data_IF_544645817865
#
_entry.id   IF_544645817865
#
_cell.length_a   1.000
_cell.length_b   1.000
_cell.length_c   1.000
_cell.angle_alpha   90.00
_cell.angle_beta   90.00
_cell.angle_gamma   90.00
#
_symmetry.space_group_name_H-M   'P 1'
#
loop_
_entity.id
_entity.type
_entity.pdbx_description
1 polymer ?
#
# COMPACT_ATOMS: atom_id res chain seq x y z
N UNK A 1 19.56 15.43 -24.06
CA UNK A 1 18.95 15.15 -25.33
C UNK A 1 17.64 15.31 -25.79
N UNK A 2 17.18 15.24 -27.14
CA UNK A 2 16.64 16.08 -27.66
C UNK A 2 15.41 15.44 -28.07
N UNK A 3 13.97 16.02 -27.87
CA UNK A 3 12.72 15.26 -28.16
C UNK A 3 13.09 14.14 -29.45
N UNK A 4 12.25 13.02 -29.36
CA UNK A 4 12.00 12.25 -31.04
C UNK A 4 10.67 11.81 -30.70
N UNK A 5 10.45 12.14 -32.16
CA UNK A 5 9.08 11.68 -32.57
C UNK A 5 9.57 10.54 -34.01
N UNK A 6 8.91 9.22 -33.52
CA UNK A 6 9.22 8.44 -35.04
C UNK A 6 8.49 9.19 -35.96
N UNK A 7 8.87 8.45 -37.25
CA UNK A 7 7.75 9.11 -38.76
C UNK A 7 6.93 8.31 -38.59
N UNK A 8 6.57 7.26 -37.95
CA UNK A 8 5.61 6.72 -38.20
C UNK A 8 4.54 6.45 -37.32
N UNK A 9 4.72 6.52 -36.27
CA UNK A 9 3.88 7.50 -35.17
C UNK A 9 2.82 8.31 -35.73
N UNK A 10 1.36 8.42 -35.09
CA UNK A 10 0.53 9.05 -35.10
C UNK A 10 0.39 10.02 -33.74
N UNK A 11 1.39 11.33 -33.92
CA UNK A 11 1.37 12.42 -32.41
C UNK A 11 0.54 13.42 -32.69
N UNK A 12 -0.85 13.96 -32.21
CA UNK A 12 -1.80 14.66 -32.02
C UNK A 12 -1.75 16.15 -31.45
N UNK A 13 -0.74 15.39 -29.97
CA UNK A 13 -0.81 16.68 -29.16
C UNK A 13 -0.14 18.14 -29.78
N UNK A 14 -0.48 19.15 -29.47
CA UNK A 14 0.45 20.45 -29.72
C UNK A 14 2.08 20.45 -29.21
N UNK A 15 2.10 19.22 -27.82
CA UNK A 15 3.45 19.76 -27.25
C UNK A 15 3.98 18.59 -26.50
N UNK A 16 5.41 18.23 -26.98
CA UNK A 16 6.09 17.12 -26.22
C UNK A 16 7.24 17.66 -25.07
N UNK A 17 7.17 16.95 -24.16
CA UNK A 17 7.92 17.53 -22.94
C UNK A 17 9.71 17.52 -23.98
N UNK A 18 10.40 17.87 -23.33
CA UNK A 18 11.69 17.86 -23.06
C UNK A 18 12.50 16.63 -22.99
N UNK A 19 13.36 16.18 -23.84
CA UNK A 19 13.80 14.92 -23.48
C UNK A 19 13.05 13.48 -24.11
N UNK A 20 12.11 14.22 -24.27
CA UNK A 20 10.77 12.70 -24.31
C UNK A 20 10.92 12.19 -25.57
N UNK A 21 10.29 11.19 -25.61
CA UNK A 21 10.58 9.98 -27.16
C UNK A 21 9.36 9.17 -26.98
N UNK A 22 9.20 9.44 -28.53
CA UNK A 22 7.91 8.49 -29.20
C UNK A 22 8.18 7.57 -30.11
N UNK A 23 7.98 6.63 -30.26
CA UNK A 23 8.50 5.33 -30.90
C UNK A 23 7.74 5.01 -31.85
N UNK A 24 8.02 4.09 -32.48
CA UNK A 24 7.66 3.67 -34.28
C UNK A 24 5.62 3.19 -33.79
N UNK A 25 5.12 3.65 -34.65
CA UNK A 25 3.86 3.11 -34.74
C UNK A 25 2.71 3.15 -33.45
N UNK A 26 3.37 4.14 -32.41
CA UNK A 26 2.46 5.00 -31.52
C UNK A 26 1.48 5.76 -31.61
N UNK A 27 0.50 5.64 -30.89
CA UNK A 27 -0.45 6.76 -31.29
C UNK A 27 -0.86 7.29 -30.26
N UNK A 28 -0.92 8.97 -30.28
CA UNK A 28 -1.34 9.85 -29.27
C UNK A 28 -2.37 10.64 -29.77
N UNK A 29 -3.24 10.62 -28.67
CA UNK A 29 -4.07 11.49 -29.14
C UNK A 29 -4.33 13.16 -28.68
N UNK A 30 -5.10 13.81 -29.35
CA UNK A 30 -5.03 15.09 -28.66
C UNK A 30 -5.04 15.69 -27.60
N UNK A 31 -5.85 14.98 -26.35
CA UNK A 31 -5.82 15.41 -25.30
C UNK A 31 -4.90 14.94 -24.53
N UNK A 32 -3.55 14.39 -25.03
CA UNK A 32 -2.76 13.67 -24.37
C UNK A 32 -2.10 14.66 -23.84
N UNK A 33 -1.21 14.96 -22.34
CA UNK A 33 -0.12 15.57 -21.68
C UNK A 33 1.08 14.73 -21.92
N UNK A 34 1.88 14.92 -22.50
CA UNK A 34 3.55 14.38 -21.81
C UNK A 34 4.50 14.87 -21.55
N UNK A 35 5.07 14.74 -20.23
CA UNK A 35 5.96 15.69 -19.69
C UNK A 35 7.67 14.81 -20.06
N UNK A 36 8.48 15.74 -19.29
CA UNK A 36 9.81 15.79 -19.77
C UNK A 36 10.32 14.36 -19.83
N UNK A 37 11.41 13.84 -20.77
CA UNK A 37 11.78 12.69 -20.28
C UNK A 37 10.98 11.27 -19.94
N UNK A 38 9.91 11.44 -20.69
CA UNK A 38 9.18 10.38 -20.63
C UNK A 38 9.38 9.51 -22.17
N UNK A 39 9.30 7.81 -22.45
CA UNK A 39 9.29 7.35 -23.47
C UNK A 39 8.09 6.53 -23.56
N UNK A 40 7.38 6.49 -25.19
CA UNK A 40 6.52 6.25 -25.08
C UNK A 40 6.63 4.96 -26.40
N UNK A 41 6.91 3.79 -26.07
CA UNK A 41 7.51 2.51 -27.00
C UNK A 41 6.43 2.30 -27.56
N UNK A 42 7.29 1.31 -28.82
CA UNK A 42 6.45 1.07 -30.12
C UNK A 42 4.92 0.51 -29.81
N UNK A 43 3.96 0.42 -30.70
CA UNK A 43 2.89 0.51 -30.56
C UNK A 43 2.24 0.44 -29.71
N UNK A 44 2.84 1.58 -28.52
CA UNK A 44 1.57 1.58 -27.37
C UNK A 44 0.44 3.03 -27.99
N UNK A 45 -0.40 2.56 -26.96
CA UNK A 45 -1.64 3.74 -27.54
C UNK A 45 -2.02 4.99 -26.31
N UNK A 46 -2.08 5.84 -26.19
CA UNK A 46 -2.67 7.09 -25.16
C UNK A 46 -3.19 7.81 -25.62
N UNK A 47 -4.80 7.74 -25.47
CA UNK A 47 -6.04 8.17 -25.91
C UNK A 47 -6.55 8.63 -24.83
N UNK A 48 -7.28 10.06 -24.73
CA UNK A 48 -8.37 10.65 -23.78
C UNK A 48 -7.27 11.47 -23.02
N UNK A 49 -8.38 11.71 -22.36
CA UNK A 49 -7.43 12.95 -20.81
C UNK A 49 -6.30 11.88 -20.36
N UNK A 50 -5.28 11.90 -20.63
CA UNK A 50 -4.01 11.10 -20.00
C UNK A 50 -2.83 11.97 -20.28
N UNK A 51 -2.24 12.10 -18.74
CA UNK A 51 -1.05 12.49 -18.10
C UNK A 51 -0.43 12.01 -18.02
N UNK A 52 1.01 12.00 -18.62
CA UNK A 52 2.29 11.26 -18.32
C UNK A 52 2.66 12.42 -18.01
N UNK A 53 3.14 12.51 -16.38
CA UNK A 53 4.62 13.48 -15.58
C UNK A 53 5.65 13.07 -16.38
N UNK A 54 6.97 14.20 -15.95
CA UNK A 54 8.15 13.70 -16.01
C UNK A 54 8.76 12.28 -15.74
N UNK A 55 9.58 11.82 -16.22
CA UNK A 55 10.65 10.14 -16.50
C UNK A 55 9.32 9.30 -16.35
N UNK A 56 8.35 9.22 -17.31
CA UNK A 56 6.90 7.73 -17.31
C UNK A 56 7.82 7.14 -18.48
N UNK A 57 7.69 5.64 -18.36
CA UNK A 57 8.04 4.92 -19.56
C UNK A 57 7.16 4.07 -19.53
N UNK A 58 6.54 4.19 -20.31
CA UNK A 58 4.96 3.53 -21.23
C UNK A 58 5.59 2.34 -22.59
N UNK A 59 5.92 1.17 -21.87
CA UNK A 59 6.49 0.05 -22.98
C UNK A 59 5.59 -0.62 -23.77
N UNK A 60 5.78 -1.00 -25.02
CA UNK A 60 5.65 -2.06 -26.23
C UNK A 60 4.24 -2.03 -25.82
N UNK A 61 3.32 -1.87 -26.55
CA UNK A 61 1.97 -2.48 -27.35
C UNK A 61 1.07 -1.75 -26.09
N UNK A 62 1.51 -1.24 -24.86
CA UNK A 62 0.69 -0.49 -23.71
C UNK A 62 -0.37 0.59 -24.36
N UNK A 63 -1.86 0.13 -23.60
CA UNK A 63 -2.57 1.03 -23.93
C UNK A 63 -3.16 1.80 -22.75
N UNK A 64 -3.45 3.09 -22.55
CA UNK A 64 -3.79 3.79 -21.75
C UNK A 64 -4.68 4.34 -22.65
N UNK A 65 -6.26 4.60 -21.48
CA UNK A 65 -7.29 5.05 -22.29
C UNK A 65 -7.78 5.95 -21.44
N UNK A 66 -8.96 7.04 -22.01
CA UNK A 66 -9.82 7.32 -20.82
C UNK A 66 -9.24 8.35 -20.37
N UNK A 67 -9.76 8.35 -18.76
CA UNK A 67 -9.01 9.60 -17.71
C UNK A 67 -7.91 9.04 -17.11
N UNK A 68 -6.45 9.13 -17.36
CA UNK A 68 -4.98 8.25 -16.30
C UNK A 68 -4.43 9.34 -16.50
N UNK A 69 -4.07 9.35 -14.80
CA UNK A 69 -2.57 10.11 -14.45
C UNK A 69 -1.77 9.28 -14.03
N UNK A 70 -0.13 9.41 -15.03
CA UNK A 70 0.76 8.65 -14.44
C UNK A 70 1.60 10.00 -13.79
N UNK A 71 2.22 9.81 -12.74
CA UNK A 71 2.96 10.38 -11.59
C UNK A 71 4.41 9.97 -12.12
N UNK A 72 5.37 11.14 -12.11
CA UNK A 72 6.48 11.18 -12.08
C UNK A 72 7.04 9.88 -11.91
N UNK A 73 7.85 9.62 -12.70
CA UNK A 73 8.61 7.96 -13.04
C UNK A 73 8.03 6.93 -12.64
N UNK A 74 6.94 6.24 -13.05
CA UNK A 74 5.95 5.22 -13.34
C UNK A 74 6.35 4.49 -14.05
N UNK A 75 6.53 3.35 -14.40
CA UNK A 75 6.91 2.83 -15.14
C UNK A 75 5.34 1.73 -15.76
N UNK A 76 4.90 1.73 -17.04
CA UNK A 76 3.79 0.47 -17.47
C UNK A 76 4.38 -0.60 -18.46
N UNK A 77 4.14 -1.64 -18.12
CA UNK A 77 4.58 -2.90 -18.63
C UNK A 77 4.31 -2.65 -19.85
N UNK A 78 4.97 -3.88 -20.82
CA UNK A 78 4.12 -3.87 -21.60
C UNK A 78 3.03 -4.85 -22.01
N UNK A 79 2.33 -4.33 -23.32
CA UNK A 79 0.92 -5.25 -23.32
C UNK A 79 -0.22 -4.83 -22.44
N UNK A 80 0.42 -3.83 -21.06
CA UNK A 80 -0.75 -3.56 -19.77
C UNK A 80 -2.16 -2.75 -20.41
N UNK A 81 -2.70 -2.77 -20.03
CA UNK A 81 -4.08 -2.30 -20.36
C UNK A 81 -4.60 -1.40 -19.07
N UNK A 82 -4.45 0.31 -19.25
CA UNK A 82 -5.19 0.98 -18.13
C UNK A 82 -6.16 1.90 -18.81
N UNK A 83 -7.33 1.52 -18.23
CA UNK A 83 -8.62 2.03 -19.16
C UNK A 83 -9.35 2.50 -18.21
N UNK A 84 -9.36 3.67 -17.95
CA UNK A 84 -10.15 4.68 -17.21
C UNK A 84 -11.33 5.62 -18.08
N UNK A 85 -12.15 4.87 -18.98
CA UNK A 85 -12.93 4.77 -19.79
C UNK A 85 -14.36 4.54 -18.56
N UNK A 86 -15.03 5.38 -18.49
CA UNK A 86 -16.21 4.78 -18.00
C UNK A 86 -17.19 3.85 -18.15
N UNK A 87 -17.81 2.91 -17.92
CA UNK A 87 -18.68 1.97 -18.33
C UNK A 87 -20.06 2.81 -18.75
N UNK A 88 -20.56 2.94 -20.01
CA UNK A 88 -21.76 3.68 -20.65
C UNK A 88 -22.85 4.26 -19.15
N UNK A 89 -23.30 3.13 -18.35
CA UNK A 89 -24.46 2.73 -17.26
C UNK A 89 -23.41 3.05 -16.16
N UNK A 90 -22.50 3.15 -15.73
CA UNK A 90 -21.67 3.52 -14.30
C UNK A 90 -21.96 5.09 -14.03
N UNK A 91 -22.45 5.18 -13.00
CA UNK A 91 -21.67 6.89 -12.43
C UNK A 91 -20.11 6.80 -12.55
N UNK A 92 -19.49 8.10 -12.51
CA UNK A 92 -18.82 8.24 -13.27
C UNK A 92 -17.36 7.44 -11.97
N UNK A 93 -16.71 6.36 -12.53
CA UNK A 93 -15.48 5.81 -11.82
C UNK A 93 -14.33 6.67 -11.08
N UNK A 94 -14.49 8.15 -11.15
CA UNK A 94 -12.88 8.95 -11.74
C UNK A 94 -11.52 8.42 -12.39
N UNK A 95 -10.87 9.55 -12.06
CA UNK A 95 -9.57 8.86 -12.64
C UNK A 95 -8.89 8.10 -12.39
N UNK A 96 -8.15 7.13 -13.36
CA UNK A 96 -6.90 5.95 -12.47
C UNK A 96 -5.65 6.72 -12.37
N UNK A 97 -5.45 6.52 -11.14
CA UNK A 97 -4.00 7.32 -10.53
C UNK A 97 -3.09 6.62 -10.44
N UNK A 98 -2.03 6.64 -11.26
CA UNK A 98 -0.75 5.80 -10.47
C UNK A 98 0.52 6.69 -9.80
N UNK A 99 0.69 6.71 -8.75
CA UNK A 99 1.54 7.46 -8.31
C UNK A 99 2.97 6.92 -8.00
N UNK A 100 4.32 8.15 -8.01
CA UNK A 100 5.22 8.14 -8.20
C UNK A 100 6.04 7.14 -8.08
N UNK A 101 7.03 6.57 -9.10
CA UNK A 101 7.95 5.37 -9.01
C UNK A 101 7.11 4.25 -8.77
N UNK A 102 5.76 4.10 -8.81
CA UNK A 102 4.77 3.01 -9.03
C UNK A 102 5.56 1.97 -10.55
N UNK A 103 5.55 0.61 -10.28
CA UNK A 103 5.62 -0.38 -11.73
C UNK A 103 4.50 -0.80 -11.93
N UNK A 104 4.12 -1.16 -13.07
CA UNK A 104 2.90 -2.17 -13.80
C UNK A 104 4.07 -3.24 -14.64
N UNK A 105 3.71 -4.40 -13.96
CA UNK A 105 3.99 -5.17 -14.69
C UNK A 105 3.52 -5.40 -16.12
N UNK A 106 3.86 -6.51 -17.15
CA UNK A 106 3.32 -6.96 -18.73
C UNK A 106 2.21 -7.26 -18.64
N UNK A 107 1.24 -6.98 -19.29
CA UNK A 107 0.11 -7.42 -19.02
C UNK A 107 -1.00 -7.55 -18.10
N UNK A 108 -1.13 -6.33 -17.52
CA UNK A 108 -1.18 -5.73 -15.87
C UNK A 108 -2.59 -5.48 -16.80
N UNK A 109 -3.83 -5.15 -16.09
CA UNK A 109 -5.50 -4.85 -16.58
C UNK A 109 -5.56 -4.02 -15.11
N UNK A 110 -6.02 -2.24 -15.18
CA UNK A 110 -6.03 -1.65 -14.19
C UNK A 110 -7.95 -1.20 -14.53
N UNK A 111 -8.51 -1.50 -13.77
CA UNK A 111 -9.88 -1.08 -14.01
C UNK A 111 -10.11 0.80 -13.19
N UNK A 112 -11.28 1.31 -13.95
CA UNK A 112 -11.59 2.69 -14.08
C UNK A 112 -11.66 3.00 -12.26
N UNK A 113 -10.77 4.42 -12.15
CA UNK A 113 -10.99 4.83 -10.65
C UNK A 113 -9.98 4.27 -9.56
N UNK A 114 -8.90 3.74 -9.99
CA UNK A 114 -7.81 3.05 -9.46
C UNK A 114 -7.36 3.96 -9.00
N UNK A 115 -6.56 3.74 -7.43
CA UNK A 115 -5.61 4.70 -7.43
C UNK A 115 -4.36 3.62 -6.99
N UNK A 116 -3.35 3.32 -7.81
CA UNK A 116 -1.97 2.83 -7.81
C UNK A 116 -1.21 3.69 -6.87
N UNK A 117 -0.81 3.21 -5.46
CA UNK A 117 -0.08 3.84 -4.40
C UNK A 117 1.37 4.44 -4.91
N UNK A 118 2.10 4.93 -4.22
CA UNK A 118 3.71 5.39 -4.36
C UNK A 118 4.71 4.65 -4.31
N UNK A 119 5.08 3.80 -5.41
CA UNK A 119 6.09 2.72 -4.87
C UNK A 119 5.71 1.41 -5.14
N UNK A 120 3.81 0.87 -5.63
CA UNK A 120 3.52 -0.14 -5.37
C UNK A 120 3.69 -0.96 -6.65
N UNK A 121 4.05 -2.33 -6.90
CA UNK A 121 4.41 -3.23 -7.97
C UNK A 121 3.07 -4.10 -8.41
N UNK A 122 2.73 -3.69 -9.40
CA UNK A 122 1.99 -4.73 -9.98
C UNK A 122 2.19 -5.76 -10.57
N UNK A 123 2.47 -6.85 -10.46
CA UNK A 123 2.68 -7.87 -10.77
C UNK A 123 2.48 -8.20 -12.33
N UNK A 124 3.54 -8.93 -13.10
CA UNK A 124 2.88 -9.75 -14.53
C UNK A 124 1.51 -10.46 -14.70
N UNK A 125 0.56 -9.95 -15.45
CA UNK A 125 -1.04 -10.44 -15.45
C UNK A 125 -1.71 -10.23 -14.40
N UNK A 126 -1.69 -8.94 -13.47
CA UNK A 126 -2.63 -8.95 -12.29
C UNK A 126 -3.59 -8.24 -12.82
N UNK A 127 -4.72 -8.67 -12.45
CA UNK A 127 -5.78 -7.55 -12.87
C UNK A 127 -6.33 -6.59 -11.19
N UNK A 128 -6.23 -5.38 -11.50
CA UNK A 128 -5.95 -4.64 -10.22
C UNK A 128 -7.30 -4.02 -10.80
N UNK A 129 -8.88 -4.16 -9.71
CA UNK A 129 -9.85 -3.51 -9.63
C UNK A 129 -9.96 -3.05 -8.21
N UNK A 130 -9.21 -2.96 -7.52
CA UNK A 130 -9.32 -1.90 -6.24
C UNK A 130 -7.74 -1.03 -6.12
N UNK A 131 -8.11 -0.06 -5.41
CA UNK A 131 -7.00 0.62 -4.99
C UNK A 131 -5.91 -0.04 -4.43
N UNK A 132 -4.36 -0.25 -4.81
CA UNK A 132 -3.67 -0.53 -4.06
C UNK A 132 -2.72 0.72 -3.40
N UNK A 133 -2.50 0.09 -2.11
CA UNK A 133 -1.60 0.84 -0.83
C UNK A 133 -0.14 1.23 -1.54
N UNK A 134 -0.17 2.27 -0.79
CA UNK A 134 1.53 2.75 -1.39
C UNK A 134 2.77 1.67 -0.65
N UNK A 135 3.47 1.42 -1.43
CA UNK A 135 4.66 0.44 -1.46
C UNK A 135 4.09 -1.20 -1.74
N UNK A 136 2.99 -1.25 -1.76
CA UNK A 136 2.52 -2.80 -1.53
C UNK A 136 3.15 -3.39 -2.94
N UNK A 137 3.14 -4.69 -3.25
CA UNK A 137 3.17 -5.40 -3.93
C UNK A 137 1.98 -6.62 -3.92
N UNK A 138 1.54 -6.52 -5.39
CA UNK A 138 0.18 -6.96 -5.88
C UNK A 138 0.57 -7.81 -7.16
N UNK A 139 -0.38 -8.98 -6.80
CA UNK A 139 -0.52 -10.34 -8.00
C UNK A 139 -1.70 -10.94 -8.75
N UNK A 140 -2.22 -11.44 -9.22
CA UNK A 140 -3.13 -12.15 -9.50
C UNK A 140 -4.07 -11.51 -10.16
N UNK A 141 -5.36 -12.41 -10.12
CA UNK A 141 -6.86 -11.96 -10.78
C UNK A 141 -8.20 -12.32 -10.12
N UNK A 142 -8.28 -11.73 -9.35
CA UNK A 142 -8.29 -10.04 -8.85
C UNK A 142 -6.59 -10.17 -8.14
N UNK A 143 -6.48 -8.49 -8.06
CA UNK A 143 -4.71 -9.09 -7.79
C UNK A 143 -5.32 -8.36 -6.21
N UNK A 144 -4.15 -9.26 -5.24
CA UNK A 144 -4.15 -8.81 -3.83
C UNK A 144 -2.57 -8.71 -3.64
N UNK A 145 -2.66 -8.54 -2.05
CA UNK A 145 -1.18 -8.09 -1.62
C UNK A 145 -1.04 -9.17 -1.32
N UNK A 146 0.82 -9.65 -1.69
CA UNK A 146 1.13 -10.45 -1.75
C UNK A 146 2.76 -9.91 -0.56
N UNK A 147 3.24 -8.93 -0.35
CA UNK A 147 4.13 -8.35 -0.12
C UNK A 147 4.00 -7.06 0.22
N UNK A 148 5.17 -6.51 0.82
CA UNK A 148 5.71 -5.07 0.77
C UNK A 148 6.76 -4.22 -0.09
N UNK A 149 7.03 -3.33 -0.92
CA UNK A 149 8.30 -2.98 -1.21
C UNK A 149 9.59 -2.95 0.25
N UNK A 150 10.37 -3.84 0.07
CA UNK A 150 11.58 -3.16 0.89
C UNK A 150 10.97 -3.55 2.62
N UNK A 151 9.68 -4.41 2.81
CA UNK A 151 9.41 -5.24 3.53
C UNK A 151 10.56 -6.41 4.04
N UNK A 152 11.11 -6.68 5.03
CA UNK A 152 11.30 -7.82 5.70
C UNK A 152 10.41 -8.40 6.15
N UNK A 153 10.08 -10.08 5.66
CA UNK A 153 8.91 -10.37 6.82
C UNK A 153 9.09 -11.34 8.30
N UNK A 154 9.25 -10.61 9.13
CA UNK A 154 9.33 -10.80 10.54
C UNK A 154 8.30 -11.99 10.75
N UNK A 155 8.55 -13.35 10.65
CA UNK A 155 7.58 -14.27 11.39
C UNK A 155 7.51 -13.42 13.09
N UNK A 156 6.49 -13.13 13.60
CA UNK A 156 6.47 -13.00 14.96
C UNK A 156 7.12 -14.11 15.62
N UNK A 157 8.35 -13.79 16.45
CA UNK A 157 9.44 -14.35 17.04
C UNK A 157 8.58 -16.16 17.59
N UNK A 158 8.67 -16.93 16.87
CA UNK A 158 8.00 -18.27 16.94
C UNK A 158 8.59 -18.85 17.97
N UNK A 159 6.93 -18.61 19.26
CA UNK A 159 7.44 -19.04 20.44
C UNK A 159 8.88 -18.42 21.30
N UNK A 160 9.23 -16.70 21.63
CA UNK A 160 9.79 -16.46 21.88
C UNK A 160 9.50 -17.09 23.35
N UNK A 161 10.34 -17.55 23.79
CA UNK A 161 9.95 -18.75 24.90
C UNK A 161 9.73 -17.78 26.22
N UNK A 162 8.47 -17.98 26.27
CA UNK A 162 8.11 -17.34 27.52
C UNK A 162 8.67 -17.76 28.41
N UNK A 163 9.70 -16.99 29.03
CA UNK A 163 10.16 -17.89 30.31
C UNK A 163 9.09 -17.85 31.31
N UNK A 164 9.56 -19.42 31.82
CA UNK A 164 8.53 -20.37 32.44
C UNK A 164 7.95 -19.59 33.78
N UNK A 165 8.42 -18.32 33.97
CA UNK A 165 8.61 -17.24 35.00
C UNK A 165 8.06 -16.22 34.53
N UNK A 166 6.43 -16.12 34.00
CA UNK A 166 5.47 -14.84 33.82
C UNK A 166 6.00 -13.80 34.18
N UNK A 167 7.08 -13.44 33.39
CA UNK A 167 7.47 -12.00 32.82
C UNK A 167 7.53 -11.52 30.90
N UNK A 168 6.40 -10.35 31.48
CA UNK A 168 6.73 -10.00 29.63
C UNK A 168 7.96 -9.57 29.37
N UNK A 169 8.32 -9.74 28.37
CA UNK A 169 8.98 -9.52 27.95
C UNK A 169 8.67 -8.69 26.60
N UNK A 170 9.38 -7.04 25.92
CA UNK A 170 9.53 -6.58 25.44
C UNK A 170 10.56 -6.43 24.16
N UNK A 171 10.49 -6.89 22.90
CA UNK A 171 10.92 -6.87 21.83
C UNK A 171 11.05 -5.47 20.97
N UNK A 172 11.81 -5.22 20.26
CA UNK A 172 12.33 -4.00 19.46
C UNK A 172 12.05 -4.51 18.53
N UNK A 173 11.17 -3.83 17.39
CA UNK A 173 11.41 -4.04 16.05
C UNK A 173 11.94 -3.05 15.16
N UNK A 174 12.32 -3.58 13.97
CA UNK A 174 13.67 -2.54 12.94
C UNK A 174 12.98 -1.11 12.90
N UNK A 175 11.21 -1.16 13.23
CA UNK A 175 10.48 0.46 12.92
C UNK A 175 11.11 1.11 14.00
N UNK A 176 11.40 2.36 14.37
CA UNK A 176 11.58 3.12 15.55
C UNK A 176 10.17 2.76 16.17
N UNK A 177 10.48 2.63 17.39
CA UNK A 177 9.56 2.69 18.71
C UNK A 177 8.26 1.71 18.39
N UNK A 178 8.49 1.03 17.70
CA UNK A 178 7.09 -0.58 17.28
C UNK A 178 8.01 -1.43 18.37
N UNK A 179 7.26 -2.01 18.85
CA UNK A 179 7.35 -2.95 19.94
C UNK A 179 6.65 -4.35 19.78
N UNK A 180 7.09 -5.53 20.50
CA UNK A 180 6.46 -6.86 20.40
C UNK A 180 6.18 -7.08 21.50
N UNK A 181 4.88 -7.12 22.24
CA UNK A 181 5.00 -7.24 23.84
C UNK A 181 4.26 -9.15 23.87
N UNK A 182 5.24 -9.62 24.65
CA UNK A 182 5.01 -10.91 25.42
C UNK A 182 3.81 -10.88 26.24
N UNK A 183 2.50 -11.53 26.15
CA UNK A 183 1.31 -11.43 26.89
C UNK A 183 1.61 -12.22 27.64
N UNK A 184 0.94 -12.46 28.59
CA UNK A 184 0.99 -13.84 29.79
C UNK A 184 -0.05 -14.97 29.59
N UNK A 185 0.00 -15.81 29.23
CA UNK A 185 -0.81 -16.80 28.71
C UNK A 185 -0.63 -18.17 29.89
N UNK A 186 -1.47 -18.30 31.12
CA UNK A 186 -1.64 -19.59 32.10
C UNK A 186 -2.43 -20.39 31.58
N UNK A 187 -1.84 -21.76 31.69
CA UNK A 187 -2.92 -22.79 31.30
C UNK A 187 -2.86 -23.93 32.19
N UNK A 188 -3.85 -24.47 32.39
CA UNK A 188 -4.23 -25.58 33.22
C UNK A 188 -5.25 -26.43 32.60
N UNK A 189 -5.79 -27.39 33.75
CA UNK A 189 -6.92 -28.65 33.04
C UNK A 189 -8.32 -28.09 33.15
N UNK A 190 -8.28 -26.65 33.35
CA UNK A 190 -9.79 -25.99 33.55
C UNK A 190 -9.33 -24.94 32.01
N UNK A 191 -8.43 -25.22 30.89
CA UNK A 191 -8.30 -24.32 29.61
C UNK A 191 -7.16 -23.69 29.87
N UNK A 192 -7.32 -22.44 28.80
CA UNK A 192 -5.68 -20.97 28.96
C UNK A 192 -6.95 -19.86 29.08
N UNK A 193 -5.76 -19.04 30.14
CA UNK A 193 -5.90 -17.48 30.07
C UNK A 193 -5.13 -16.76 29.68
N UNK A 194 -5.21 -15.83 28.44
CA UNK A 194 -4.11 -14.77 28.51
C UNK A 194 -4.87 -13.56 28.92
N UNK A 195 -3.99 -12.80 30.05
CA UNK A 195 -4.36 -11.86 30.67
C UNK A 195 -3.55 -10.60 30.29
N UNK A 196 -3.77 -9.44 30.37
CA UNK A 196 -2.65 -8.02 30.26
C UNK A 196 -3.72 -6.99 31.44
N UNK A 197 -2.10 -6.34 32.50
CA UNK A 197 -3.25 -5.69 33.24
C UNK A 197 -2.40 -4.19 32.24
N UNK A 198 -3.39 -3.53 32.17
CA UNK A 198 -3.36 -1.88 31.44
C UNK A 198 -1.80 -1.12 32.33
N UNK A 199 -1.35 -1.52 33.54
CA UNK A 199 0.01 -1.06 34.25
C UNK A 199 1.39 -1.68 33.06
N UNK A 200 0.94 -2.75 32.66
CA UNK A 200 1.79 -3.44 31.73
C UNK A 200 2.10 -3.06 30.19
N UNK A 201 0.87 -2.06 29.87
CA UNK A 201 1.08 -2.00 28.41
C UNK A 201 1.29 -0.69 28.20
N UNK A 202 2.30 -0.38 26.94
CA UNK A 202 2.95 1.06 26.94
C UNK A 202 1.82 2.42 27.08
N UNK A 203 0.85 2.45 27.05
CA UNK A 203 -0.49 3.33 27.75
C UNK A 203 -1.38 3.00 28.31
N UNK A 204 -1.97 3.87 28.68
CA UNK A 204 -3.59 3.54 29.13
C UNK A 204 -4.20 3.73 28.08
N UNK A 205 -5.18 2.51 28.33
CA UNK A 205 -6.30 2.54 26.50
C UNK A 205 -7.55 3.62 27.46
N UNK A 206 -7.95 4.23 25.82
CA UNK A 206 -9.25 4.91 26.64
C UNK A 206 -10.07 4.33 25.42
N UNK A 207 -9.70 3.98 24.59
CA UNK A 207 -10.48 3.18 23.70
C UNK A 207 -10.50 1.64 22.90
N UNK A 208 -11.13 0.67 23.16
CA UNK A 208 -11.20 -0.24 22.67
C UNK A 208 -12.05 -0.45 21.28
N UNK A 209 -11.80 -1.25 20.21
CA UNK A 209 -12.35 -2.13 19.14
C UNK A 209 -11.57 -3.33 18.46
N UNK A 210 -13.13 -4.18 18.13
CA UNK A 210 -12.42 -5.15 16.99
C UNK A 210 -13.17 -5.32 15.88
N UNK A 211 -11.56 -6.00 14.86
CA UNK A 211 -11.70 -5.86 13.41
C UNK A 211 -11.87 -7.79 13.02
N UNK A 212 -12.72 -8.01 12.60
CA UNK A 212 -13.62 -9.25 12.01
C UNK A 212 -14.05 -9.13 11.02
N UNK A 213 -14.51 -10.23 10.58
CA UNK A 213 -15.24 -10.53 9.38
C UNK A 213 -14.48 -9.74 7.66
N UNK A 214 -12.88 -9.86 8.07
CA UNK A 214 -12.44 -8.85 6.93
C UNK A 214 -11.98 -9.97 5.73
N UNK A 215 -12.66 -9.65 4.76
CA UNK A 215 -12.42 -10.35 3.40
C UNK A 215 -11.01 -10.47 3.25
N UNK A 216 -10.69 -12.14 2.83
CA UNK A 216 -8.94 -12.30 2.82
C UNK A 216 -8.23 -11.12 1.79
N UNK A 217 -8.90 -10.55 1.02
CA UNK A 217 -7.83 -9.66 -0.24
C UNK A 217 -8.23 -8.33 0.21
N UNK A 218 -8.94 -8.17 1.27
CA UNK A 218 -8.89 -6.53 2.02
C UNK A 218 -8.18 -6.40 3.01
N UNK A 219 -8.17 -5.14 2.70
CA UNK A 219 -7.02 -4.44 3.79
C UNK A 219 -7.67 -3.49 4.74
N UNK A 220 -7.06 -3.18 5.96
CA UNK A 220 -7.79 -2.30 6.98
C UNK A 220 -6.29 -1.81 7.43
N UNK A 221 -6.21 -0.14 7.81
CA UNK A 221 -5.31 0.06 8.28
C UNK A 221 -5.20 1.04 7.23
N UNK A 222 -4.33 0.81 6.73
CA UNK A 222 -3.72 2.22 5.72
C UNK A 222 -3.47 3.59 5.96
N UNK A 223 -2.96 4.08 7.41
CA UNK A 223 -2.79 5.27 7.85
C UNK A 223 -2.20 5.03 9.01
N UNK A 224 -1.91 6.91 9.42
CA UNK A 224 -0.96 7.17 10.64
C UNK A 224 -1.96 7.44 11.46
N UNK A 225 -1.28 7.69 12.74
CA UNK A 225 -2.02 8.82 14.01
C UNK A 225 -1.38 9.78 14.33
N UNK A 226 -1.41 10.94 14.29
CA UNK A 226 -0.54 12.19 14.68
C UNK A 226 -0.16 12.22 16.80
N UNK A 227 -1.14 11.60 17.21
CA UNK A 227 -1.12 11.25 18.54
C UNK A 227 -1.64 10.15 19.33
N UNK A 228 -2.74 9.15 18.64
CA UNK A 228 -3.05 7.89 19.32
C UNK A 228 -1.95 7.14 18.91
N UNK A 229 -1.90 6.55 19.88
CA UNK A 229 -0.92 4.63 19.94
C UNK A 229 -1.89 3.85 20.31
N UNK A 230 -1.12 2.59 19.26
CA UNK A 230 -2.28 1.20 19.09
C UNK A 230 -1.65 0.62 19.99
N UNK A 231 -2.53 -0.63 20.55
CA UNK A 231 -2.09 -1.64 20.81
C UNK A 231 -2.86 -2.92 20.22
N UNK A 232 -2.45 -4.14 19.37
CA UNK A 232 -2.76 -4.96 18.65
C UNK A 232 -2.82 -6.49 18.92
N UNK A 233 -3.93 -7.22 19.06
CA UNK A 233 -3.66 -8.48 19.32
C UNK A 233 -4.62 -9.44 18.89
N UNK A 234 -3.63 -10.56 17.94
CA UNK A 234 -4.59 -11.31 17.03
C UNK A 234 -5.01 -12.30 18.19
N UNK A 235 -7.24 -12.33 18.67
CA UNK A 235 -7.59 -13.14 19.90
C UNK A 235 -7.86 -14.73 18.88
N UNK A 236 -8.08 -14.55 17.43
CA UNK A 236 -8.57 -15.77 17.09
C UNK A 236 -7.56 -15.66 15.03
N UNK A 237 -6.88 -16.55 14.95
CA UNK A 237 -6.93 -16.83 13.41
C UNK A 237 -5.27 -16.24 12.98
N UNK A 238 -4.94 -15.56 11.75
CA UNK A 238 -4.02 -14.86 11.34
C UNK A 238 -4.45 -13.64 10.84
N UNK A 239 -3.32 -12.58 11.00
CA UNK A 239 -3.39 -11.19 10.42
C UNK A 239 -1.73 -10.95 10.09
N UNK A 240 -1.39 -9.90 8.94
CA UNK A 240 -0.13 -9.74 8.44
C UNK A 240 -0.20 -7.80 8.84
N UNK A 241 0.42 -7.28 9.52
CA UNK A 241 0.39 -5.73 10.10
C UNK A 241 1.81 -5.49 9.14
N UNK A 242 1.82 -4.54 8.41
CA UNK A 242 2.83 -3.28 7.94
C UNK A 242 2.91 -2.44 8.96
N UNK A 243 4.32 -2.15 9.52
CA UNK A 243 4.46 -0.98 10.62
C UNK A 243 5.03 -0.13 9.42
N UNK A 244 5.66 1.28 9.18
CA UNK A 244 6.86 2.31 8.96
C UNK A 244 6.69 3.32 9.07
N UNK A 245 7.54 4.14 9.49
CA UNK A 245 8.31 5.01 9.93
C UNK A 245 8.81 5.94 8.83
N UNK A 246 8.16 5.61 7.61
CA UNK A 246 8.86 7.07 6.56
C UNK A 246 10.60 6.11 6.36
N UNK A 247 11.02 5.50 6.89
CA UNK A 247 12.48 5.28 6.68
C UNK A 247 12.63 3.65 6.46
N UNK A 248 12.51 2.89 7.91
CA UNK A 248 12.04 2.05 7.36
C UNK A 248 10.60 1.21 7.99
N UNK A 249 10.43 0.24 7.26
CA UNK A 249 9.12 -1.08 6.88
C UNK A 249 9.44 -2.40 7.69
N UNK A 250 8.57 -3.16 8.55
CA UNK A 250 8.65 -4.28 8.84
C UNK A 250 6.88 -4.95 8.40
N UNK A 251 7.31 -5.75 8.24
CA UNK A 251 5.95 -6.93 8.28
C UNK A 251 5.90 -7.85 9.39
N UNK A 252 4.88 -8.00 10.00
CA UNK A 252 4.90 -8.95 11.17
C UNK A 252 3.77 -9.65 11.44
N UNK A 253 3.47 -10.99 11.17
CA UNK A 253 2.18 -11.65 11.12
C UNK A 253 2.01 -11.77 12.99
N UNK A 254 0.71 -11.78 12.92
CA UNK A 254 -0.17 -11.77 14.66
C UNK A 254 -0.90 -13.13 14.40
N UNK A 255 -0.37 -14.06 15.23
CA UNK A 255 -1.34 -15.46 14.94
C UNK A 255 -1.46 -16.34 16.10
N UNK A 256 -1.33 -14.88 17.06
CA UNK A 256 -1.19 -15.88 18.79
C UNK A 256 -1.56 -14.96 19.42
N UNK A 257 -2.73 -15.26 20.50
CA UNK A 257 -2.76 -13.85 21.85
C UNK A 257 -1.70 -13.91 22.86
N UNK A 258 -0.56 -14.42 22.57
CA UNK A 258 0.94 -14.46 23.22
C UNK A 258 1.54 -13.08 22.84
N UNK A 259 0.90 -12.53 22.02
CA UNK A 259 1.76 -11.37 21.66
C UNK A 259 1.24 -10.40 21.57
N UNK A 260 1.53 -8.93 21.71
CA UNK A 260 0.56 -7.98 20.96
C UNK A 260 1.91 -6.65 20.64
N UNK A 261 0.83 -6.23 19.57
CA UNK A 261 1.99 -5.27 18.71
C UNK A 261 1.79 -3.82 19.26
N UNK A 262 2.41 -2.87 19.48
CA UNK A 262 2.46 -1.76 20.11
C UNK A 262 2.69 -1.49 18.55
N UNK A 263 1.85 0.23 18.05
CA UNK A 263 2.38 0.82 17.31
C UNK A 263 2.08 2.40 17.81
N UNK A 264 3.14 2.86 17.84
CA UNK A 264 2.63 4.51 18.77
C UNK A 264 2.80 5.43 17.50
N UNK A 265 2.40 6.65 17.55
CA UNK A 265 2.07 7.82 17.04
C UNK A 265 3.04 8.18 15.65
N UNK A 266 2.67 8.28 14.67
CA UNK A 266 3.94 8.92 13.48
C UNK A 266 4.31 7.32 13.04
N UNK A 267 3.20 6.22 12.96
CA UNK A 267 3.63 5.26 12.43
C UNK A 267 2.73 4.76 11.02
N UNK A 268 2.86 4.73 10.29
CA UNK A 268 2.19 3.98 9.35
C UNK A 268 1.67 2.56 9.24
N UNK A 269 0.50 2.19 9.64
CA UNK A 269 -0.01 1.01 9.70
C UNK A 269 -0.48 0.52 8.70
N UNK A 270 -0.65 -1.03 8.07
CA UNK A 270 -1.92 -1.31 7.90
C UNK A 270 -1.44 -2.87 7.94
N UNK A 271 -2.68 -3.07 7.59
CA UNK A 271 -3.18 -4.95 8.49
C UNK A 271 -3.74 -5.85 6.75
N UNK A 272 -3.43 -7.11 6.75
CA UNK A 272 -4.16 -7.49 5.48
C UNK A 272 -3.69 -9.01 5.66
N UNK A 273 -3.87 -9.71 4.71
CA UNK A 273 -4.07 -11.01 5.11
C UNK A 273 -4.38 -12.08 6.04
N UNK A 274 -5.95 -11.00 6.21
CA UNK A 274 -6.63 -11.66 7.29
C UNK A 274 -6.77 -13.06 6.66
N UNK A 275 -6.96 -14.30 7.75
CA UNK A 275 -7.70 -15.65 7.56
C UNK A 275 -9.81 -15.52 7.88
N UNK A 276 -10.27 -16.15 7.59
CA UNK A 276 -11.48 -16.37 7.58
C UNK A 276 -11.84 -15.84 9.12
N UNK A 277 -10.88 -16.68 10.00
CA UNK A 277 -11.47 -16.83 11.66
C UNK A 277 -10.89 -15.47 11.90
N UNK A 278 -10.37 -14.58 11.61
CA UNK A 278 -9.22 -13.57 12.13
C UNK A 278 -9.90 -12.33 13.07
N UNK A 279 -9.69 -12.43 14.35
CA UNK A 279 -10.34 -11.20 15.17
C UNK A 279 -9.15 -10.82 15.41
N UNK A 280 -9.15 -9.34 15.75
CA UNK A 280 -7.91 -8.45 15.55
C UNK A 280 -8.70 -7.57 16.98
N UNK A 281 -8.04 -7.74 17.75
CA UNK A 281 -8.24 -6.41 19.22
C UNK A 281 -7.53 -5.35 19.02
N UNK A 282 -7.94 -4.27 18.94
CA UNK A 282 -7.13 -2.89 18.95
C UNK A 282 -7.17 -2.22 20.25
N UNK A 283 -6.04 -2.11 21.25
CA UNK A 283 -6.81 -0.72 22.25
C UNK A 283 -5.81 0.33 21.31
N UNK A 284 -6.14 1.77 22.03
CA UNK A 284 -6.19 2.63 21.87
C UNK A 284 -5.59 4.00 22.97
N UNK A 285 -5.07 4.21 22.80
CA UNK A 285 -4.44 5.26 23.79
C UNK A 285 -5.76 6.34 23.93
N UNK A 286 -6.00 6.94 23.01
CA UNK A 286 -7.47 8.13 22.83
C UNK A 286 -8.51 7.67 22.52
N UNK A 287 -9.62 8.83 22.38
CA UNK A 287 -10.69 8.03 21.78
C UNK A 287 -10.62 8.01 20.22
N UNK A 288 -11.63 8.27 19.48
CA UNK A 288 -11.49 8.49 18.36
C UNK A 288 -11.85 9.80 18.01
N UNK A 289 -10.85 10.10 17.26
CA UNK A 289 -10.84 12.23 16.27
C UNK A 289 -10.35 11.23 15.01
N UNK A 290 -11.27 11.90 14.07
CA UNK A 290 -11.37 11.79 12.69
C UNK A 290 -10.20 12.94 12.44
N UNK A 291 -9.75 13.74 13.15
CA UNK A 291 -8.23 15.01 12.76
C UNK A 291 -7.25 14.03 12.92
N UNK A 292 -7.08 13.37 13.74
CA UNK A 292 -5.95 12.46 13.98
C UNK A 292 -5.52 11.37 12.90
N UNK A 293 -6.22 11.41 12.26
CA UNK A 293 -5.95 10.25 11.16
C UNK A 293 -5.40 10.62 10.10
N UNK A 294 -4.49 10.33 9.69
CA UNK A 294 -3.42 10.48 8.29
C UNK A 294 -3.67 9.52 7.86
N UNK A 295 -4.39 9.71 6.29
CA UNK A 295 -4.78 8.63 5.16
C UNK A 295 -3.89 8.56 3.94
N UNK A 296 -3.58 10.05 3.78
CA UNK A 296 -2.49 9.59 2.70
C UNK A 296 -1.01 9.45 2.76
N UNK A 297 -0.79 8.61 2.63
CA UNK A 297 0.70 8.30 2.84
C UNK A 297 2.15 9.48 2.32
N UNK A 298 1.74 10.36 1.59
CA UNK A 298 2.34 11.56 0.78
C UNK A 298 2.30 12.81 2.15
N UNK A 299 1.11 12.70 2.63
CA UNK A 299 1.03 13.67 3.67
C UNK A 299 2.17 13.18 4.80
N UNK A 300 1.25 11.74 5.11
CA UNK A 300 2.67 11.01 6.51
C UNK A 300 3.61 11.49 6.10
N UNK A 301 4.15 11.05 4.58
CA UNK A 301 5.87 11.43 4.32
C UNK A 301 6.65 12.68 4.90
N UNK A 302 5.35 13.48 4.82
CA UNK A 302 5.57 15.35 4.61
C UNK A 302 6.06 15.55 6.11
N UNK A 303 4.67 14.76 6.80
CA UNK A 303 4.55 15.49 8.54
C UNK A 303 5.95 14.20 8.90
N UNK A 304 6.37 13.43 8.75
CA UNK A 304 7.11 12.53 9.24
C UNK A 304 8.60 13.19 9.55
N UNK A 305 9.05 14.08 8.10
CA UNK A 305 10.14 14.78 7.61
C UNK A 305 10.02 15.78 8.48
N UNK A 306 9.05 16.63 8.73
CA UNK A 306 8.79 17.68 9.36
C UNK A 306 9.20 18.11 11.30
N UNK A 307 8.75 16.67 11.59
CA UNK A 307 8.70 16.39 12.94
C UNK A 307 10.23 15.85 13.40
N UNK A 308 11.39 15.51 12.50
CA UNK A 308 12.77 14.79 12.12
C UNK A 308 13.69 16.00 12.16
N UNK A 309 13.69 17.33 12.45
CA UNK A 309 14.40 18.75 12.06
C UNK A 309 13.57 19.23 13.20
#
# INVERSE_FOLDING_TARGET
MGTFIDPSARFEPDTLGDGSRVLAYVHVGPEAKIGRNCVVDDHAVVVGDVVLEDNVNVQAGARLLGRVRLEQGVTIGADAVINGEAPADLDDPGEIIVRRFASLGPNVTVSPGVVVGRRAVVEAGAVVRQSVPANAIVSGNPATIVSYVDSEHAAAPAHAAVPASGVAGTTETRVRGVTLHALTNARDLRGSLMAAEFTDLPFAPRRLFTVYDVPSESVRGAHAHRECAQFLVCLAGEVSCLVDDGSAREAIDLDTLEVGLHIPPMIWGTQWKYTRDAVLLVLASHPYDAADYIRDYEVFLAEVRTKRH
#
